data_IF_304426987191
#
_entry.id   IF_304426987191
#
_cell.length_a   1.000
_cell.length_b   1.000
_cell.length_c   1.000
_cell.angle_alpha   90.00
_cell.angle_beta   90.00
_cell.angle_gamma   90.00
#
_symmetry.space_group_name_H-M   'P 1'
#
loop_
_entity.id
_entity.type
_entity.pdbx_description
1 polymer ?
#
# COMPACT_ATOMS: atom_id res chain seq x y z
N UNK A 1 16.60 -72.90 -7.36
CA UNK A 1 16.48 -72.03 -8.06
C UNK A 1 16.78 -70.79 -6.79
N UNK A 2 17.44 -69.88 -6.43
CA UNK A 2 18.70 -70.20 -5.59
C UNK A 2 18.45 -69.47 -4.60
N UNK A 3 19.54 -69.91 -3.59
CA UNK A 3 19.90 -68.80 -2.21
C UNK A 3 21.21 -67.90 -2.80
N UNK A 4 21.98 -67.36 -2.08
CA UNK A 4 21.63 -67.22 -0.69
C UNK A 4 21.54 -65.20 0.10
N UNK A 5 22.48 -65.48 1.64
CA UNK A 5 23.40 -64.34 1.44
C UNK A 5 23.16 -62.62 1.73
N UNK A 6 23.78 -62.58 2.83
CA UNK A 6 24.78 -61.45 3.43
C UNK A 6 24.54 -59.64 2.66
N UNK A 7 24.52 -59.03 3.43
CA UNK A 7 25.23 -58.73 4.62
C UNK A 7 25.19 -57.26 5.06
N UNK A 8 24.96 -56.92 6.09
CA UNK A 8 25.70 -55.29 6.19
C UNK A 8 26.83 -54.80 5.45
N UNK A 9 26.23 -53.84 4.93
CA UNK A 9 27.38 -52.48 4.64
C UNK A 9 27.82 -51.23 5.29
N UNK A 10 28.30 -50.93 6.01
CA UNK A 10 28.34 -49.56 6.60
C UNK A 10 29.46 -48.46 5.84
N UNK A 11 28.06 -47.92 4.87
CA UNK A 11 28.97 -46.75 4.61
C UNK A 11 29.15 -45.80 4.97
N UNK A 12 29.93 -45.38 6.04
CA UNK A 12 31.19 -43.96 5.85
C UNK A 12 30.68 -42.89 5.96
N UNK A 13 30.78 -42.27 6.78
CA UNK A 13 31.14 -40.68 7.19
C UNK A 13 31.63 -40.16 5.55
N UNK A 14 30.72 -38.96 5.47
CA UNK A 14 31.61 -38.63 4.82
C UNK A 14 30.30 -36.63 5.38
N UNK A 15 30.99 -36.56 6.76
CA UNK A 15 30.53 -34.99 7.38
C UNK A 15 31.15 -33.87 6.83
N UNK A 16 30.66 -33.64 5.79
CA UNK A 16 30.87 -32.63 5.05
C UNK A 16 30.23 -31.29 4.91
N UNK A 17 30.21 -30.04 5.43
CA UNK A 17 29.28 -28.55 5.24
C UNK A 17 28.45 -28.56 6.31
N UNK A 18 29.21 -27.53 7.79
CA UNK A 18 28.87 -27.23 8.39
C UNK A 18 28.09 -26.12 7.24
N UNK A 19 27.21 -25.70 8.22
CA UNK A 19 26.39 -24.09 8.26
C UNK A 19 25.12 -24.21 7.23
N UNK A 20 23.76 -24.34 7.88
CA UNK A 20 22.73 -24.09 7.37
C UNK A 20 21.66 -23.31 9.06
N UNK A 21 22.47 -22.16 9.08
CA UNK A 21 20.97 -21.73 9.69
C UNK A 21 20.30 -20.87 9.08
N UNK A 22 19.27 -21.50 8.15
CA UNK A 22 18.38 -20.19 7.75
C UNK A 22 17.00 -21.32 7.98
N UNK A 23 16.47 -20.87 9.18
CA UNK A 23 14.94 -21.27 9.43
C UNK A 23 14.51 -19.91 8.79
N UNK A 24 13.67 -20.55 7.36
CA UNK A 24 12.91 -19.76 6.44
C UNK A 24 11.77 -19.50 7.53
N UNK A 25 12.24 -18.44 7.92
CA UNK A 25 10.47 -17.24 8.80
C UNK A 25 9.80 -17.22 7.03
N UNK A 26 8.31 -18.72 7.41
CA UNK A 26 7.50 -18.29 6.79
C UNK A 26 7.07 -17.09 7.28
N UNK A 27 7.04 -16.04 7.07
CA UNK A 27 6.22 -14.86 7.06
C UNK A 27 4.96 -15.13 6.17
N UNK A 28 3.39 -15.40 7.21
CA UNK A 28 2.73 -15.49 7.10
C UNK A 28 2.46 -14.37 5.56
N UNK A 29 1.60 -14.45 4.39
CA UNK A 29 1.39 -13.09 3.84
C UNK A 29 0.72 -12.35 4.57
N UNK A 30 1.11 -11.27 4.93
CA UNK A 30 0.42 -10.10 5.56
C UNK A 30 -0.96 -9.85 4.84
N UNK A 31 -1.70 -10.77 5.40
CA UNK A 31 -3.52 -10.41 4.54
C UNK A 31 -3.72 -9.12 5.35
N UNK A 32 -3.64 -8.47 5.74
CA UNK A 32 -3.50 -7.35 6.41
C UNK A 32 -2.72 -6.44 5.34
N UNK A 33 -2.49 -6.39 4.30
CA UNK A 33 -1.62 -5.29 3.59
C UNK A 33 -2.94 -3.71 3.45
N UNK A 34 -3.05 -3.33 4.86
CA UNK A 34 -3.66 -2.20 4.83
C UNK A 34 -3.15 -1.48 4.08
N UNK A 35 -4.41 -0.69 2.82
CA UNK A 35 -4.26 0.44 2.25
C UNK A 35 -3.47 1.03 2.46
N UNK A 36 -1.97 1.07 1.42
CA UNK A 36 -1.05 2.10 2.09
C UNK A 36 -1.12 4.23 1.92
N UNK A 37 -1.99 4.17 1.35
CA UNK A 37 -2.62 5.56 1.05
C UNK A 37 -3.91 5.50 2.20
N UNK A 38 -3.67 6.89 3.00
CA UNK A 38 -4.22 7.44 4.60
C UNK A 38 -5.69 7.38 3.66
N UNK A 39 -6.39 7.72 4.61
CA UNK A 39 -7.73 8.15 4.26
C UNK A 39 -8.16 9.74 3.94
N UNK A 40 -8.98 9.60 3.46
CA UNK A 40 -9.70 10.97 2.83
C UNK A 40 -10.06 11.93 3.88
N UNK A 41 -10.45 11.53 4.53
CA UNK A 41 -10.74 12.42 5.72
C UNK A 41 -9.28 12.85 6.51
N UNK A 42 -8.93 11.85 6.85
CA UNK A 42 -7.13 12.60 7.42
C UNK A 42 -6.70 13.57 6.55
N UNK A 43 -6.09 13.35 5.14
CA UNK A 43 -5.65 13.95 4.28
C UNK A 43 -6.18 15.40 4.44
N UNK A 44 -7.53 15.31 4.03
CA UNK A 44 -8.31 16.83 3.75
C UNK A 44 -8.32 17.28 5.14
N UNK A 45 -8.33 16.83 6.02
CA UNK A 45 -8.20 17.46 7.71
C UNK A 45 -6.89 18.32 7.53
N UNK A 46 -5.88 17.31 6.80
CA UNK A 46 -4.85 18.07 7.46
C UNK A 46 -4.44 19.63 5.95
N UNK A 47 -5.00 18.62 5.37
CA UNK A 47 -4.73 20.44 4.18
C UNK A 47 -5.59 21.13 4.44
N UNK A 48 -6.89 21.04 4.68
CA UNK A 48 -7.69 22.42 5.60
C UNK A 48 -6.75 22.78 6.82
N UNK A 49 -6.19 22.59 7.27
CA UNK A 49 -4.49 23.22 8.53
C UNK A 49 -4.02 23.89 7.90
N UNK A 50 -3.44 23.65 6.51
CA UNK A 50 -2.70 24.26 5.84
C UNK A 50 -3.09 25.42 4.27
N UNK A 51 -4.22 24.99 4.03
CA UNK A 51 -5.25 25.80 3.49
C UNK A 51 -6.52 26.27 3.98
N UNK A 52 -6.23 26.81 5.01
CA UNK A 52 -7.57 27.41 5.95
C UNK A 52 -8.28 28.28 4.48
N UNK A 53 -8.21 28.86 2.94
CA UNK A 53 -8.79 29.76 2.43
C UNK A 53 -9.70 28.71 1.57
N UNK A 54 -9.67 27.29 1.53
CA UNK A 54 -10.13 26.59 0.69
C UNK A 54 -11.42 25.75 1.03
N UNK A 55 -11.49 25.94 2.55
CA UNK A 55 -12.65 25.29 2.97
C UNK A 55 -12.81 23.96 2.54
N UNK A 56 -11.40 22.68 2.84
CA UNK A 56 -11.70 21.60 2.27
C UNK A 56 -12.64 20.75 2.97
N UNK A 57 -12.43 20.69 4.54
CA UNK A 57 -13.12 20.02 5.03
C UNK A 57 -14.89 19.74 5.03
N UNK A 58 -15.53 20.38 4.32
CA UNK A 58 -16.64 20.60 4.19
C UNK A 58 -17.21 19.26 2.88
N UNK A 59 -16.02 19.00 2.04
CA UNK A 59 -16.28 17.89 1.49
C UNK A 59 -15.56 16.31 1.86
N UNK A 60 -15.39 16.01 2.90
CA UNK A 60 -15.57 15.20 4.10
C UNK A 60 -16.73 14.21 3.86
N UNK A 61 -17.71 14.89 4.03
CA UNK A 61 -18.89 13.83 4.09
C UNK A 61 -18.99 13.81 2.64
N UNK A 62 -19.03 14.83 1.58
CA UNK A 62 -19.30 13.80 0.78
C UNK A 62 -18.90 13.17 -0.02
N UNK A 63 -17.10 12.63 0.27
CA UNK A 63 -16.39 11.77 -0.32
C UNK A 63 -16.63 10.43 0.65
N UNK A 64 -17.65 10.26 1.68
CA UNK A 64 -17.75 9.29 2.08
C UNK A 64 -19.14 8.52 2.10
N UNK A 65 -20.11 9.55 1.52
CA UNK A 65 -21.42 9.23 0.85
C UNK A 65 -20.98 8.88 -0.56
N UNK A 66 -20.03 8.93 -1.10
CA UNK A 66 -19.56 8.57 -2.38
C UNK A 66 -18.75 7.15 -2.21
N UNK A 67 -18.34 6.28 -1.05
CA UNK A 67 -17.77 5.19 -0.63
C UNK A 67 -16.80 5.52 -0.89
N UNK A 68 -15.93 6.53 -1.25
CA UNK A 68 -14.32 6.79 -1.39
C UNK A 68 -13.58 7.04 0.50
N UNK A 69 -12.94 6.62 0.80
CA UNK A 69 -12.20 6.24 2.02
C UNK A 69 -10.66 6.40 1.71
N UNK A 70 -10.44 6.39 0.50
CA UNK A 70 -8.49 6.79 1.01
C UNK A 70 -8.23 7.44 -0.31
N UNK A 71 -7.05 8.05 -0.72
CA UNK A 71 -6.64 9.24 -1.51
C UNK A 71 -6.63 8.52 -2.69
N UNK A 72 -6.63 7.34 -3.29
CA UNK A 72 -5.64 6.84 -4.55
C UNK A 72 -7.16 6.78 -5.07
N UNK A 73 -8.27 6.74 -4.24
CA UNK A 73 -9.75 6.51 -5.08
C UNK A 73 -10.01 8.07 -5.52
N UNK A 74 -9.66 9.19 -5.07
CA UNK A 74 -9.18 10.46 -5.51
C UNK A 74 -7.87 10.54 -6.76
N UNK A 75 -7.68 9.55 -6.69
CA UNK A 75 -6.46 9.83 -7.83
C UNK A 75 -6.56 8.92 -9.49
N UNK A 76 -8.40 7.91 -8.70
CA UNK A 76 -8.42 7.30 -9.76
C UNK A 76 -9.90 7.90 -11.36
N UNK A 77 -9.65 9.04 -10.32
CA UNK A 77 -11.03 9.72 -11.13
C UNK A 77 -9.97 11.19 -12.36
N UNK A 78 -8.40 11.24 -11.79
CA UNK A 78 -7.57 11.68 -12.87
C UNK A 78 -7.42 12.97 -13.33
N UNK A 79 -9.01 13.40 -13.34
CA UNK A 79 -9.13 14.57 -14.33
C UNK A 79 -10.29 15.59 -12.93
N UNK A 80 -9.97 16.88 -13.36
CA UNK A 80 -10.60 17.49 -13.10
C UNK A 80 -12.47 17.65 -12.71
N UNK A 81 -12.49 17.49 -13.80
CA UNK A 81 -13.97 17.34 -14.22
C UNK A 81 -14.73 16.20 -13.83
N UNK A 82 -14.37 15.15 -13.65
CA UNK A 82 -14.52 13.99 -13.06
C UNK A 82 -15.15 14.36 -11.69
N UNK A 83 -13.95 14.50 -11.36
CA UNK A 83 -14.72 15.46 -9.32
C UNK A 83 -15.42 16.67 -9.20
N UNK A 84 -15.59 17.07 -10.28
CA UNK A 84 -16.38 17.96 -10.19
C UNK A 84 -17.93 17.84 -10.86
N UNK A 85 -17.89 16.82 -11.57
CA UNK A 85 -19.38 15.94 -11.69
C UNK A 85 -19.74 15.18 -10.19
N UNK A 86 -19.11 14.67 -9.34
CA UNK A 86 -19.26 14.01 -8.56
C UNK A 86 -19.69 15.29 -7.29
N UNK A 87 -19.00 15.99 -7.05
CA UNK A 87 -18.70 16.94 -6.33
C UNK A 87 -19.54 18.53 -6.86
N UNK A 88 -20.87 18.92 -6.84
CA UNK A 88 -21.04 19.74 -8.07
C UNK A 88 -20.88 21.51 -6.89
N UNK A 89 -20.72 21.13 -5.66
CA UNK A 89 -20.41 22.39 -5.10
C UNK A 89 -19.12 22.50 -4.88
N UNK A 90 -17.60 21.87 -5.45
CA UNK A 90 -16.16 21.92 -5.70
C UNK A 90 -16.28 23.14 -6.75
N UNK A 91 -15.41 23.94 -6.53
CA UNK A 91 -14.71 24.64 -7.59
C UNK A 91 -14.04 23.93 -8.52
N UNK A 92 -13.53 23.99 -10.44
CA UNK A 92 -12.84 23.38 -10.55
C UNK A 92 -11.07 23.88 -10.58
N UNK A 93 -10.71 24.88 -9.28
CA UNK A 93 -9.71 25.22 -8.99
C UNK A 93 -9.38 24.42 -7.77
N UNK A 94 -10.33 24.12 -7.05
CA UNK A 94 -10.30 23.07 -5.66
C UNK A 94 -10.14 21.93 -6.09
N UNK A 95 -10.89 21.27 -6.83
CA UNK A 95 -10.91 19.94 -7.61
C UNK A 95 -9.17 19.94 -8.47
N UNK A 96 -8.70 20.78 -9.00
CA UNK A 96 -7.39 20.33 -9.81
C UNK A 96 -6.44 20.88 -8.32
N UNK A 97 -6.41 21.60 -7.45
CA UNK A 97 -5.52 21.37 -6.04
C UNK A 97 -5.61 20.07 -5.31
N UNK A 98 -7.05 19.45 -5.26
CA UNK A 98 -7.29 18.25 -4.42
C UNK A 98 -6.42 17.29 -5.30
N UNK A 99 -6.61 16.78 -6.39
CA UNK A 99 -5.71 15.93 -7.48
C UNK A 99 -4.25 15.98 -8.05
N UNK A 100 -3.86 17.55 -7.31
CA UNK A 100 -2.15 17.73 -7.51
C UNK A 100 -1.44 17.17 -6.00
N UNK A 101 -2.30 17.65 -5.00
CA UNK A 101 -2.28 17.10 -3.11
C UNK A 101 -2.08 15.37 -3.35
N UNK A 102 -3.05 15.29 -3.71
CA UNK A 102 -3.21 13.45 -4.02
C UNK A 102 -2.34 13.16 -4.54
N UNK A 103 -2.08 13.49 -5.84
CA UNK A 103 -0.74 12.69 -6.77
C UNK A 103 0.47 12.71 -5.58
N UNK A 104 0.60 14.08 -5.21
CA UNK A 104 2.01 14.49 -4.59
C UNK A 104 2.06 13.31 -2.90
N UNK A 105 1.10 12.76 -2.48
CA UNK A 105 0.92 12.16 -1.45
C UNK A 105 1.14 11.02 -1.67
N UNK A 106 0.46 10.47 -3.27
CA UNK A 106 1.03 9.16 -3.71
C UNK A 106 2.03 8.97 -3.43
N UNK A 107 2.91 10.20 -4.25
CA UNK A 107 3.95 9.67 -5.01
C UNK A 107 4.69 9.80 -3.97
N UNK A 108 4.85 10.75 -2.86
CA UNK A 108 5.49 10.73 -1.58
C UNK A 108 5.61 8.83 -0.77
N UNK A 109 4.47 8.63 -0.67
CA UNK A 109 4.42 7.30 0.44
C UNK A 109 4.54 6.28 -1.23
N UNK A 110 4.36 6.38 -2.07
CA UNK A 110 5.19 5.15 -3.25
C UNK A 110 7.01 5.19 -3.47
N UNK A 111 7.22 6.54 -2.78
CA UNK A 111 9.03 7.34 -3.01
C UNK A 111 9.26 5.98 -1.13
N UNK A 112 8.86 6.78 -0.52
CA UNK A 112 9.01 6.12 0.74
C UNK A 112 9.02 4.55 1.01
N UNK A 113 7.98 3.52 0.09
CA UNK A 113 7.96 2.57 0.14
C UNK A 113 9.06 1.64 -0.64
N UNK A 114 9.30 2.52 -1.82
CA UNK A 114 10.89 2.17 -2.09
C UNK A 114 12.14 2.21 -2.23
N UNK A 115 12.16 2.99 -0.48
CA UNK A 115 13.19 2.94 -0.17
C UNK A 115 13.88 1.86 0.82
N UNK A 116 14.95 1.34 0.54
CA UNK A 116 15.59 0.09 1.50
C UNK A 116 15.91 0.68 2.34
N UNK A 117 15.42 0.15 3.05
CA UNK A 117 15.28 0.35 5.24
C UNK A 117 17.15 -0.40 5.29
N UNK A 118 18.03 0.69 5.64
CA UNK A 118 19.33 1.01 5.78
C UNK A 118 19.73 -0.18 7.05
#
# INVERSE_FOLDING_TARGET
MPGPSFGGNPHNVASGSALHPVLASSDPPDMDVANPYPEIATFITRLADHHLLRNLAKYIPLFDNLDFYHIDEINNLKTVEALTSLLPDISAGTAAFLLAQTKAEIKRINCAARAPKL
#
